data_IF_632875922182
#
_entry.id   IF_632875922182
#
_cell.length_a   1.000
_cell.length_b   1.000
_cell.length_c   1.000
_cell.angle_alpha   90.00
_cell.angle_beta   90.00
_cell.angle_gamma   90.00
#
_symmetry.space_group_name_H-M   'P 1'
#
loop_
_entity.id
_entity.type
_entity.pdbx_description
1 polymer ?
#
# COMPACT_ATOMS: atom_id res chain seq x y z
N UNK A 1 22.28 6.65 4.97
CA UNK A 1 21.00 6.33 5.48
C UNK A 1 20.14 7.31 4.82
N UNK A 2 19.26 6.62 4.55
CA UNK A 2 18.52 7.64 3.71
C UNK A 2 17.06 6.96 3.94
N UNK A 3 16.05 8.27 4.76
CA UNK A 3 14.60 7.63 4.65
C UNK A 3 13.65 7.07 3.45
N UNK A 4 12.90 6.12 3.79
CA UNK A 4 12.16 5.72 2.27
C UNK A 4 10.78 5.64 3.29
N UNK A 5 9.97 6.89 2.84
CA UNK A 5 8.69 6.64 2.70
C UNK A 5 7.44 7.07 1.44
N UNK A 6 6.39 6.14 2.03
CA UNK A 6 5.34 6.58 0.56
C UNK A 6 4.22 7.01 1.29
N UNK A 7 3.83 8.44 0.23
CA UNK A 7 3.09 9.07 0.80
C UNK A 7 1.88 9.52 -0.30
N UNK A 8 0.77 9.31 0.01
CA UNK A 8 -0.46 8.86 -0.30
C UNK A 8 -1.32 10.34 -0.19
N UNK A 9 -1.95 11.17 -1.29
CA UNK A 9 -2.63 12.44 -1.11
C UNK A 9 -4.02 12.19 -1.37
N UNK A 10 -5.00 12.56 -0.85
CA UNK A 10 -6.68 13.32 -1.26
C UNK A 10 -7.13 14.72 -1.24
N UNK A 11 -7.99 15.05 -1.72
CA UNK A 11 -8.14 16.52 -1.80
C UNK A 11 -7.43 17.00 -3.13
N UNK A 12 -8.20 17.57 -4.47
CA UNK A 12 -7.42 17.72 -4.75
C UNK A 12 -7.15 19.62 -4.96
N UNK A 13 -6.20 19.97 -5.14
CA UNK A 13 -6.34 21.66 -4.93
C UNK A 13 -6.90 22.44 -6.55
N UNK A 14 -7.16 21.52 -6.94
CA UNK A 14 -7.88 22.75 -8.12
C UNK A 14 -8.82 22.32 -7.81
N UNK A 15 -9.65 21.78 -7.08
CA UNK A 15 -10.98 21.78 -6.60
C UNK A 15 -11.88 22.61 -5.61
N UNK A 16 -11.93 23.64 -5.66
CA UNK A 16 -12.32 24.86 -4.54
C UNK A 16 -13.30 24.41 -3.75
N UNK A 17 -13.73 23.60 -3.70
CA UNK A 17 -14.96 22.51 -2.83
C UNK A 17 -14.47 21.62 -2.06
N UNK A 18 -12.89 21.13 -2.35
CA UNK A 18 -12.21 20.63 -1.00
C UNK A 18 -11.46 21.37 -0.13
N UNK A 19 -12.54 21.31 1.09
CA UNK A 19 -11.93 22.05 1.78
C UNK A 19 -10.80 21.28 2.82
N UNK A 20 -10.34 20.08 2.49
CA UNK A 20 -9.51 19.36 3.08
C UNK A 20 -8.09 18.68 2.97
N UNK A 21 -6.88 18.59 2.92
CA UNK A 21 -6.21 17.64 2.51
C UNK A 21 -5.96 16.71 3.01
N UNK A 22 -5.74 15.47 2.64
CA UNK A 22 -5.79 13.97 3.77
C UNK A 22 -3.93 13.68 3.03
N UNK A 23 -3.77 13.25 3.82
CA UNK A 23 -2.40 12.75 3.74
C UNK A 23 -1.85 11.36 4.44
N UNK A 24 -1.99 10.10 3.73
CA UNK A 24 -1.69 9.22 4.07
C UNK A 24 0.09 8.67 4.01
N UNK A 25 0.74 8.37 4.91
CA UNK A 25 2.04 8.30 4.79
C UNK A 25 2.31 6.66 5.54
N UNK A 26 3.59 6.13 4.53
CA UNK A 26 4.23 4.72 5.75
C UNK A 26 5.25 5.05 5.72
N UNK A 27 6.24 4.92 6.64
CA UNK A 27 7.61 4.56 6.90
C UNK A 27 8.30 3.53 7.93
N UNK A 28 9.22 3.34 7.36
CA UNK A 28 9.34 2.25 8.04
C UNK A 28 10.81 1.74 7.85
N UNK A 29 11.88 1.23 9.11
CA UNK A 29 13.15 0.73 8.52
C UNK A 29 13.48 0.18 7.47
N UNK A 30 14.94 0.19 7.02
CA UNK A 30 15.51 -0.76 5.78
C UNK A 30 15.23 -2.41 5.75
N UNK A 31 15.47 -2.34 6.88
CA UNK A 31 15.19 -3.94 7.05
C UNK A 31 13.58 -4.22 7.16
N UNK A 32 12.68 -3.42 7.55
CA UNK A 32 11.39 -3.87 6.94
C UNK A 32 10.80 -3.28 6.19
N UNK A 33 11.43 -2.38 5.04
CA UNK A 33 11.41 -2.39 3.42
C UNK A 33 11.71 -3.48 3.25
N UNK A 34 12.71 -3.86 3.21
CA UNK A 34 13.42 -5.68 2.50
C UNK A 34 12.47 -6.24 2.76
N UNK A 35 11.82 -6.57 4.16
CA UNK A 35 10.85 -7.35 4.13
C UNK A 35 9.39 -7.25 3.36
N UNK A 36 8.98 -6.34 3.65
CA UNK A 36 7.84 -5.78 2.81
C UNK A 36 8.29 -5.72 1.48
N UNK A 37 9.02 -5.35 0.69
CA UNK A 37 9.10 -5.96 -0.97
C UNK A 37 9.38 -6.99 -0.98
N UNK A 38 10.02 -7.54 -0.36
CA UNK A 38 9.94 -9.15 -0.87
C UNK A 38 8.70 -10.01 -0.79
N UNK A 39 7.67 -9.76 0.26
CA UNK A 39 6.75 -10.33 0.33
C UNK A 39 5.56 -10.15 -0.27
N UNK A 40 5.45 -8.30 -1.00
CA UNK A 40 4.84 -8.00 -1.90
C UNK A 40 5.09 -8.49 -3.26
N UNK A 41 6.18 -8.73 -3.37
CA UNK A 41 6.67 -9.10 -4.89
C UNK A 41 6.47 -10.90 -5.19
N UNK A 42 6.30 -11.48 -4.16
CA UNK A 42 5.94 -12.55 -4.18
C UNK A 42 4.25 -12.84 -3.97
N UNK A 43 3.90 -11.89 -3.81
CA UNK A 43 2.12 -11.72 -3.64
C UNK A 43 1.78 -11.29 -5.14
N UNK A 44 2.27 -10.48 -5.52
CA UNK A 44 2.22 -9.93 -7.05
C UNK A 44 2.40 -11.21 -8.19
N UNK A 45 3.93 -11.88 -8.02
CA UNK A 45 4.23 -12.94 -8.28
C UNK A 45 2.62 -14.15 -8.65
N UNK A 46 2.13 -14.15 -7.51
CA UNK A 46 1.04 -15.27 -7.11
C UNK A 46 0.30 -15.21 -8.16
N UNK A 47 -0.18 -13.99 -8.31
CA UNK A 47 -2.10 -13.48 -9.02
C UNK A 47 -1.00 -13.38 -10.46
N UNK A 48 0.08 -13.37 -10.94
CA UNK A 48 1.13 -13.15 -12.40
C UNK A 48 0.89 -11.91 -12.55
N UNK A 49 0.66 -10.77 -11.74
CA UNK A 49 0.73 -9.70 -12.27
C UNK A 49 1.73 -8.88 -11.88
N UNK A 50 1.87 -7.77 -13.03
CA UNK A 50 3.69 -6.82 -12.22
C UNK A 50 3.04 -5.67 -11.28
N UNK A 51 1.96 -5.24 -10.91
CA UNK A 51 1.75 -4.21 -9.84
C UNK A 51 0.36 -3.89 -9.25
N UNK A 52 0.03 -3.57 -8.46
CA UNK A 52 -1.04 -3.26 -7.68
C UNK A 52 -1.69 -1.74 -7.87
N UNK A 53 -2.49 -1.69 -8.67
CA UNK A 53 -3.18 -0.30 -9.21
C UNK A 53 -4.77 -0.30 -8.85
N UNK A 54 -5.14 -0.07 -7.99
CA UNK A 54 -6.72 -0.26 -7.24
C UNK A 54 -7.91 0.51 -8.42
N UNK A 55 -7.38 1.31 -9.12
CA UNK A 55 -8.38 1.57 -9.95
C UNK A 55 -8.47 1.10 -11.25
N UNK A 56 -7.42 0.17 -11.59
CA UNK A 56 -7.37 -0.20 -12.64
C UNK A 56 -7.87 -1.72 -12.48
N UNK A 57 -7.76 -2.31 -11.26
CA UNK A 57 -8.68 -3.47 -10.75
C UNK A 57 -9.75 -3.70 -10.78
N UNK A 58 -9.89 -2.20 -10.13
CA UNK A 58 -11.71 -1.96 -9.96
C UNK A 58 -12.73 -1.81 -11.72
N UNK A 59 -11.89 -1.48 -12.49
CA UNK A 59 -12.18 -1.42 -13.83
C UNK A 59 -12.33 -2.79 -14.76
N UNK A 60 -11.56 -3.57 -14.27
CA UNK A 60 -10.90 -4.43 -14.98
C UNK A 60 -9.64 -3.97 -16.49
N UNK A 61 -8.74 -3.14 -16.00
CA UNK A 61 -8.24 -2.58 -16.65
C UNK A 61 -6.82 -2.98 -16.39
N UNK A 62 -5.65 -2.97 -17.45
CA UNK A 62 -4.43 -3.40 -17.96
C UNK A 62 -4.26 -4.70 -17.21
N UNK A 63 -3.58 -5.46 -16.03
CA UNK A 63 -2.90 -6.65 -15.64
C UNK A 63 -4.56 -7.47 -15.28
N UNK A 64 -5.47 -6.73 -15.18
CA UNK A 64 -6.34 -7.03 -14.68
C UNK A 64 -7.84 -7.59 -15.37
N UNK A 65 -7.65 -7.32 -16.71
CA UNK A 65 -8.71 -7.03 -17.63
C UNK A 65 -9.50 -8.19 -17.69
N UNK A 66 -8.99 -9.52 -17.29
CA UNK A 66 -9.85 -10.81 -17.76
C UNK A 66 -10.37 -11.60 -16.33
N UNK A 67 -10.23 -10.85 -14.98
CA UNK A 67 -10.36 -11.10 -13.44
C UNK A 67 -11.95 -10.90 -13.17
N UNK A 68 -12.47 -12.05 -12.65
CA UNK A 68 -13.39 -12.20 -12.49
C UNK A 68 -13.72 -11.64 -10.64
N UNK A 69 -14.41 -11.24 -10.40
CA UNK A 69 -14.81 -10.43 -8.68
C UNK A 69 -13.64 -11.09 -7.81
N UNK A 70 -14.14 -12.73 -7.87
CA UNK A 70 -13.35 -13.51 -6.84
C UNK A 70 -11.83 -13.82 -6.67
N UNK A 71 -10.94 -13.44 -7.93
CA UNK A 71 -10.08 -13.06 -8.25
C UNK A 71 -9.54 -11.66 -7.75
N UNK A 72 -9.97 -10.65 -8.31
CA UNK A 72 -9.80 -9.26 -7.65
C UNK A 72 -9.79 -9.39 -6.19
N UNK A 73 -10.79 -9.79 -4.89
CA UNK A 73 -10.70 -9.96 -4.41
C UNK A 73 -9.91 -10.62 -3.08
N UNK A 74 -9.53 -12.10 -4.02
CA UNK A 74 -8.16 -13.16 -3.57
C UNK A 74 -7.20 -12.02 -3.41
N UNK A 75 -6.87 -11.36 -4.75
CA UNK A 75 -5.53 -10.07 -5.02
C UNK A 75 -5.65 -9.35 -3.49
N UNK A 76 -6.35 -8.57 -3.48
CA UNK A 76 -6.81 -7.54 -2.45
C UNK A 76 -6.50 -8.16 -1.17
N UNK A 77 -6.82 -9.25 -0.89
CA UNK A 77 -6.91 -10.12 0.60
C UNK A 77 -5.47 -10.40 0.93
N UNK A 78 -4.65 -11.08 -0.10
CA UNK A 78 -3.18 -11.15 0.03
C UNK A 78 -2.45 -9.83 0.22
N UNK A 79 -2.68 -9.13 -0.73
CA UNK A 79 -1.93 -8.00 0.05
C UNK A 79 -2.18 -6.89 0.81
N UNK A 80 -3.55 -7.15 1.79
CA UNK A 80 -3.75 -6.92 3.21
C UNK A 80 -2.98 -7.80 3.99
N UNK A 81 -2.88 -8.89 3.73
CA UNK A 81 -2.21 -10.25 4.21
C UNK A 81 -0.93 -9.48 4.31
N UNK A 82 0.02 -8.86 3.49
CA UNK A 82 1.66 -8.52 3.54
C UNK A 82 1.44 -7.07 3.92
N UNK A 83 0.37 -6.36 4.09
CA UNK A 83 0.26 -4.96 4.70
C UNK A 83 0.63 -5.08 6.37
N UNK A 84 -0.74 -6.07 6.84
CA UNK A 84 -0.44 -6.61 8.05
C UNK A 84 0.41 -6.97 8.91
N UNK A 85 1.23 -7.66 8.26
CA UNK A 85 2.49 -8.12 8.87
C UNK A 85 3.70 -7.24 9.55
N UNK A 86 3.59 -5.76 8.83
CA UNK A 86 4.57 -4.77 9.01
C UNK A 86 4.62 -4.23 10.54
N UNK A 87 4.97 -4.45 11.15
CA UNK A 87 5.18 -4.14 12.79
C UNK A 87 4.32 -2.64 13.56
N UNK A 88 3.92 -2.76 13.58
CA UNK A 88 3.16 -0.85 13.84
C UNK A 88 4.45 -0.28 14.80
N UNK A 89 5.39 -0.82 15.38
CA UNK A 89 6.76 -0.08 16.32
C UNK A 89 7.28 0.35 15.05
N UNK A 90 7.38 0.00 13.53
CA UNK A 90 8.02 0.53 12.84
C UNK A 90 7.29 1.92 12.44
N UNK A 91 5.86 2.19 12.46
CA UNK A 91 5.50 3.36 11.60
C UNK A 91 5.21 4.66 12.71
N UNK A 92 5.35 4.11 13.93
CA UNK A 92 5.17 5.48 14.87
C UNK A 92 6.68 5.40 15.45
N UNK A 93 7.79 4.76 15.75
CA UNK A 93 8.81 4.90 16.63
C UNK A 93 8.80 3.77 17.74
N UNK A 94 9.14 3.65 18.45
CA UNK A 94 9.22 2.93 20.09
C UNK A 94 8.29 4.56 20.88
N UNK A 95 7.54 4.28 21.09
CA UNK A 95 6.17 5.07 22.43
C UNK A 95 7.50 5.86 23.35
N UNK A 96 8.39 6.70 23.75
CA UNK A 96 9.03 7.11 24.37
C UNK A 96 8.03 7.03 25.87
N UNK A 97 8.00 6.96 26.60
CA UNK A 97 7.29 6.88 28.11
C UNK A 97 7.55 8.80 28.49
N UNK A 98 6.00 8.55 28.09
CA UNK A 98 5.98 10.20 29.21
C UNK A 98 6.83 10.16 30.11
N UNK A 99 7.38 11.31 30.33
CA UNK A 99 8.31 12.20 31.00
C UNK A 99 6.98 12.41 32.27
#
# INVERSE_FOLDING_TARGET
MALKIFLDGSGQSEDASNQFLTLASIMASDDSWSTFEAAWSAALNRHGVPYSHMKELLRGEGPFHDWEDRAKIAFVKDLFNVMARMDRGDFLGPLSPSI
#
